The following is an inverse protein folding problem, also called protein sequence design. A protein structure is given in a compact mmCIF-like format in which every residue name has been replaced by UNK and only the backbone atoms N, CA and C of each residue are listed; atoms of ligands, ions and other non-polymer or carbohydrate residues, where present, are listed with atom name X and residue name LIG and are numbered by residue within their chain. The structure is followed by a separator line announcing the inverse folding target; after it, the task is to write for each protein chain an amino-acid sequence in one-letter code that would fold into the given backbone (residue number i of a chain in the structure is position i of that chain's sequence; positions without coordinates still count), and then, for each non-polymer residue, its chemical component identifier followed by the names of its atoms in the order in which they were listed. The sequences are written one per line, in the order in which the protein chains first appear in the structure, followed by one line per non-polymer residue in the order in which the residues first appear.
data_IF_013690242589
#
_entry.id   IF_013690242589
#
_cell.length_a   1.000
_cell.length_b   1.000
_cell.length_c   1.000
_cell.angle_alpha   90.00
_cell.angle_beta   90.00
_cell.angle_gamma   90.00
#
_symmetry.space_group_name_H-M   'P 1'
#
loop_
_entity.id
_entity.type
_entity.pdbx_description
1 polymer ?
#
# COMPACT_ATOMS: atom_id res chain seq x y z
N UNK A 1 56.12 -3.18 -20.66
CA UNK A 1 54.61 -2.42 -20.70
C UNK A 1 54.70 -3.92 -20.32
N UNK A 2 53.93 -4.04 -19.28
CA UNK A 2 52.36 -5.02 -18.75
C UNK A 2 51.16 -4.80 -18.98
N UNK A 3 50.47 -5.16 -19.86
CA UNK A 3 48.99 -4.48 -19.70
C UNK A 3 48.09 -5.27 -18.77
N UNK A 4 47.42 -4.51 -17.83
CA UNK A 4 46.20 -5.28 -17.54
C UNK A 4 45.10 -5.06 -17.79
N UNK A 5 44.40 -6.58 -18.37
CA UNK A 5 43.18 -6.47 -18.73
C UNK A 5 42.27 -6.31 -17.35
N UNK A 6 41.18 -5.71 -17.37
CA UNK A 6 39.88 -5.37 -16.45
C UNK A 6 39.21 -7.09 -16.42
N UNK A 7 38.90 -7.23 -15.42
CA UNK A 7 38.54 -8.50 -15.06
C UNK A 7 36.92 -8.04 -15.08
N UNK A 8 36.29 -7.96 -15.84
CA UNK A 8 34.39 -7.89 -16.21
C UNK A 8 34.01 -8.98 -15.29
N UNK A 9 34.09 -8.68 -14.02
CA UNK A 9 32.59 -9.82 -13.17
C UNK A 9 31.27 -9.93 -14.01
N UNK A 10 31.02 -10.93 -14.72
CA UNK A 10 29.66 -11.01 -15.32
C UNK A 10 28.67 -11.75 -13.97
N UNK A 11 28.37 -11.06 -13.22
CA UNK A 11 27.13 -11.26 -12.11
C UNK A 11 26.25 -11.85 -12.95
N UNK A 12 26.30 -13.02 -13.06
CA UNK A 12 25.36 -13.95 -13.25
C UNK A 12 24.44 -14.44 -12.56
N UNK A 13 23.13 -13.81 -12.50
CA UNK A 13 22.14 -13.98 -11.56
C UNK A 13 21.73 -15.32 -11.73
N UNK A 14 21.89 -16.20 -10.31
CA UNK A 14 21.65 -17.83 -10.26
C UNK A 14 20.38 -18.03 -9.90
N UNK A 15 20.28 -19.01 -11.17
CA UNK A 15 18.61 -19.29 -10.76
C UNK A 15 18.18 -19.78 -9.42
N UNK A 16 17.25 -19.21 -9.23
CA UNK A 16 16.44 -19.17 -7.64
C UNK A 16 16.30 -20.43 -7.59
N UNK A 17 17.03 -21.36 -6.58
CA UNK A 17 15.90 -22.50 -6.45
C UNK A 17 14.76 -22.58 -6.18
N UNK A 18 13.75 -23.17 -7.00
CA UNK A 18 12.65 -23.97 -6.25
C UNK A 18 12.59 -24.13 -4.87
N UNK A 19 12.01 -23.45 -3.95
CA UNK A 19 11.50 -23.98 -2.87
C UNK A 19 11.05 -25.88 -2.25
N UNK A 20 12.11 -26.11 -2.06
CA UNK A 20 11.62 -27.70 -1.38
C UNK A 20 10.75 -27.42 -0.75
N UNK A 21 9.87 -28.72 -1.38
CA UNK A 21 8.38 -29.10 -1.08
C UNK A 21 6.96 -28.13 -1.01
N UNK A 22 6.92 -28.02 -2.66
CA UNK A 22 5.35 -27.75 -2.89
C UNK A 22 4.24 -28.58 -2.62
N UNK A 23 2.86 -28.12 -1.58
CA UNK A 23 2.16 -29.23 -1.03
C UNK A 23 1.13 -28.43 -2.18
N UNK A 24 -0.38 -29.20 -2.78
CA UNK A 24 -0.81 -28.62 -3.05
C UNK A 24 -2.28 -29.12 -1.57
N UNK A 25 -2.66 -28.00 -1.10
CA UNK A 25 -3.55 -27.52 -0.24
C UNK A 25 -4.88 -26.82 -0.32
N UNK A 26 -5.94 -27.26 -0.74
CA UNK A 26 -7.39 -27.10 -1.27
C UNK A 26 -7.56 -26.44 -2.48
N UNK A 27 -6.08 -27.23 -3.32
CA UNK A 27 -6.40 -26.77 -4.92
C UNK A 27 -5.24 -25.88 -5.33
N UNK A 28 -4.39 -24.99 -3.75
CA UNK A 28 -3.26 -24.04 -3.80
C UNK A 28 -2.28 -24.65 -3.49
N UNK A 29 -0.87 -24.14 -4.49
CA UNK A 29 0.00 -24.57 -4.04
C UNK A 29 0.89 -23.74 -2.50
N UNK A 30 1.29 -24.37 -1.75
CA UNK A 30 1.82 -24.34 -0.93
C UNK A 30 3.52 -24.30 -0.36
N UNK A 31 4.29 -23.57 0.11
CA UNK A 31 5.74 -23.60 0.21
C UNK A 31 6.23 -23.95 1.97
N UNK A 32 6.82 -24.25 1.61
CA UNK A 32 7.36 -24.19 3.55
C UNK A 32 7.95 -23.33 3.99
N UNK A 33 7.50 -22.36 5.10
CA UNK A 33 8.18 -21.38 5.72
C UNK A 33 9.26 -21.48 6.30
N UNK A 34 9.86 -22.39 6.55
CA UNK A 34 11.02 -22.59 7.32
C UNK A 34 12.08 -22.66 5.67
N UNK A 35 11.88 -23.86 4.72
CA UNK A 35 12.29 -24.11 3.18
C UNK A 35 12.47 -22.47 2.39
N UNK A 36 11.14 -21.55 2.65
CA UNK A 36 11.36 -20.46 2.15
C UNK A 36 11.88 -19.46 2.70
N UNK A 37 12.23 -19.39 4.55
CA UNK A 37 12.85 -18.37 5.19
C UNK A 37 14.47 -19.10 4.82
N UNK A 38 15.13 -20.01 4.57
CA UNK A 38 16.38 -20.32 3.89
C UNK A 38 16.84 -19.93 3.10
N UNK A 39 15.76 -20.05 1.87
CA UNK A 39 15.86 -19.70 0.51
C UNK A 39 15.73 -17.84 0.69
N UNK A 40 15.61 -17.51 0.82
CA UNK A 40 15.05 -15.96 1.38
C UNK A 40 16.23 -14.95 2.66
N UNK A 41 17.14 -15.77 2.92
CA UNK A 41 18.35 -15.09 3.91
C UNK A 41 17.71 -15.20 5.34
N UNK A 42 16.62 -15.60 6.01
CA UNK A 42 16.53 -15.59 7.24
C UNK A 42 16.95 -16.44 7.91
N UNK A 43 17.78 -16.20 8.78
CA UNK A 43 18.73 -17.26 9.63
C UNK A 43 17.68 -17.76 10.91
N UNK A 44 16.98 -16.74 11.08
CA UNK A 44 16.25 -17.15 12.12
C UNK A 44 14.92 -18.06 12.16
N UNK A 45 14.46 -19.28 12.28
CA UNK A 45 12.71 -19.63 12.22
C UNK A 45 12.86 -20.44 13.49
N UNK A 46 11.38 -19.71 14.28
CA UNK A 46 11.19 -20.67 15.44
C UNK A 46 9.04 -20.92 15.40
N UNK A 47 8.77 -21.44 16.26
CA UNK A 47 7.53 -21.79 16.34
C UNK A 47 7.34 -21.07 17.75
N UNK A 48 6.72 -20.16 18.37
CA UNK A 48 5.85 -19.71 19.27
C UNK A 48 4.65 -19.92 19.62
N UNK A 49 4.33 -21.42 20.39
CA UNK A 49 2.81 -21.38 20.45
C UNK A 49 2.49 -22.02 19.04
N UNK A 50 0.88 -20.83 18.37
CA UNK A 50 0.35 -20.96 17.20
C UNK A 50 0.98 -19.61 16.06
N UNK A 51 1.75 -19.20 16.48
CA UNK A 51 2.74 -18.10 15.68
C UNK A 51 3.80 -18.86 15.55
N UNK A 52 3.82 -18.44 13.78
CA UNK A 52 5.59 -18.88 13.14
C UNK A 52 6.54 -17.38 13.03
N UNK A 53 7.28 -17.30 14.09
CA UNK A 53 8.14 -15.95 13.29
C UNK A 53 9.59 -16.60 12.42
N UNK A 54 9.85 -15.71 11.95
CA UNK A 54 10.83 -15.22 11.27
C UNK A 54 11.73 -14.45 11.02
N UNK A 55 13.03 -14.35 11.06
CA UNK A 55 14.21 -13.06 11.14
C UNK A 55 15.26 -13.45 11.11
N UNK A 56 15.46 -12.34 10.41
CA UNK A 56 16.65 -11.85 9.86
C UNK A 56 17.43 -10.63 10.31
N UNK A 57 18.72 -9.71 9.90
CA UNK A 57 19.07 -8.77 10.22
C UNK A 57 18.20 -7.26 10.00
N UNK A 58 17.29 -7.38 9.21
CA UNK A 58 16.33 -6.27 8.26
C UNK A 58 14.50 -6.48 8.54
N UNK A 59 14.29 -7.73 9.27
CA UNK A 59 13.00 -7.94 8.62
C UNK A 59 12.98 -8.95 10.28
N UNK A 60 11.58 -9.03 10.53
CA UNK A 60 10.47 -10.05 11.63
C UNK A 60 9.34 -9.93 11.13
N UNK A 61 8.82 -11.39 10.96
CA UNK A 61 7.54 -11.30 9.94
C UNK A 61 7.03 -12.51 11.60
N UNK A 62 5.77 -12.20 11.52
CA UNK A 62 4.82 -13.49 12.25
C UNK A 62 3.61 -14.20 11.48
N UNK A 63 3.64 -15.27 11.84
CA UNK A 63 2.41 -16.00 11.12
C UNK A 63 1.85 -16.65 11.87
N UNK A 64 0.13 -16.40 12.21
CA UNK A 64 -0.67 -17.23 13.14
C UNK A 64 -0.97 -18.62 12.29
N UNK A 65 -0.85 -19.33 12.80
CA UNK A 65 -1.21 -20.91 12.27
C UNK A 65 -2.65 -20.75 12.32
N UNK A 66 -3.05 -21.36 10.89
CA UNK A 66 -4.67 -22.04 10.16
C UNK A 66 -5.53 -20.24 10.07
N UNK A 67 -4.69 -19.24 10.17
CA UNK A 67 -4.52 -17.70 9.52
C UNK A 67 -4.27 -17.78 7.98
N UNK A 68 -5.03 -16.22 8.14
CA UNK A 68 -4.50 -15.06 6.85
C UNK A 68 -3.60 -14.06 7.86
N UNK A 69 -3.98 -13.74 9.15
CA UNK A 69 -3.46 -12.68 9.44
C UNK A 69 -1.78 -12.93 9.80
N UNK A 70 -1.27 -11.71 9.39
CA UNK A 70 0.56 -11.91 9.40
C UNK A 70 0.77 -10.20 10.43
N UNK A 71 2.05 -10.17 10.43
CA UNK A 71 2.33 -9.52 10.84
C UNK A 71 4.02 -8.84 10.50
N UNK A 72 4.49 -8.27 9.36
CA UNK A 72 5.42 -7.88 8.25
C UNK A 72 6.59 -6.65 9.10
N UNK A 73 7.41 -6.67 10.02
CA UNK A 73 7.92 -5.52 10.42
C UNK A 73 7.17 -4.51 11.22
N UNK A 74 5.90 -5.15 12.29
CA UNK A 74 4.88 -4.19 12.87
C UNK A 74 3.66 -3.52 12.17
N UNK A 75 3.45 -4.11 10.95
CA UNK A 75 2.68 -3.91 10.42
C UNK A 75 1.75 -5.33 10.00
N UNK A 76 0.03 -4.99 10.67
CA UNK A 76 -0.55 -6.08 9.74
C UNK A 76 -0.59 -6.19 8.49
N UNK A 77 -0.36 -7.23 8.04
CA UNK A 77 -0.95 -7.63 6.44
C UNK A 77 -1.99 -9.02 6.59
N UNK A 78 -3.00 -8.60 6.00
CA UNK A 78 -3.69 -9.97 5.38
C UNK A 78 -3.35 -11.00 4.32
N UNK A 79 -2.87 -12.16 4.69
CA UNK A 79 -2.45 -12.93 3.55
C UNK A 79 -3.87 -12.94 2.54
N UNK A 80 -3.45 -13.71 1.11
CA UNK A 80 -4.48 -14.50 0.79
C UNK A 80 -5.36 -15.48 1.05
N UNK A 81 -4.34 -16.53 1.69
CA UNK A 81 -5.02 -17.59 2.21
C UNK A 81 -4.25 -18.06 3.70
N UNK A 82 -4.92 -18.82 4.62
CA UNK A 82 -4.50 -19.03 6.05
C UNK A 82 -2.81 -19.75 5.74
N UNK A 83 -2.34 -19.41 6.56
CA UNK A 83 -0.81 -20.34 6.41
C UNK A 83 -1.50 -21.55 7.42
N UNK A 84 -1.16 -22.73 6.50
CA UNK A 84 -1.49 -23.85 6.70
C UNK A 84 -0.57 -24.78 8.03
N UNK A 85 -1.46 -26.10 8.47
CA UNK A 85 -0.55 -26.59 9.75
C UNK A 85 0.50 -27.14 9.19
N UNK A 86 1.78 -27.12 9.94
CA UNK A 86 3.47 -27.56 9.64
C UNK A 86 3.63 -26.11 8.93
N UNK A 87 3.24 -25.12 9.30
CA UNK A 87 3.85 -23.78 8.79
C UNK A 87 4.47 -23.72 7.16
N UNK A 88 3.11 -23.61 6.81
CA UNK A 88 3.02 -23.79 5.01
C UNK A 88 2.42 -22.55 4.84
N UNK A 89 3.05 -21.72 3.76
CA UNK A 89 2.01 -20.43 2.77
C UNK A 89 2.08 -20.78 2.00
N UNK A 90 1.22 -19.61 1.34
CA UNK A 90 0.36 -19.94 -0.10
C UNK A 90 1.65 -19.53 -0.72
N UNK A 91 2.07 -20.12 -2.16
CA UNK A 91 3.13 -19.82 -3.33
C UNK A 91 2.41 -18.11 -4.09
N UNK A 92 1.27 -18.04 -3.66
CA UNK A 92 0.76 -16.83 -4.15
C UNK A 92 1.02 -15.99 -3.21
N UNK A 93 0.94 -16.07 -1.77
CA UNK A 93 1.17 -15.38 -0.92
C UNK A 93 2.73 -14.99 -0.57
N UNK A 94 3.41 -15.87 -0.77
CA UNK A 94 5.28 -15.97 -0.82
C UNK A 94 5.62 -14.89 -2.31
N UNK A 95 5.04 -14.99 -3.38
CA UNK A 95 5.43 -14.23 -4.69
C UNK A 95 4.64 -12.92 -4.47
N UNK A 96 3.49 -12.71 -3.87
CA UNK A 96 2.51 -11.77 -4.31
C UNK A 96 2.06 -10.51 -2.96
N UNK A 97 2.73 -11.24 -1.75
CA UNK A 97 2.97 -10.56 -0.44
C UNK A 97 3.78 -10.24 0.07
N UNK A 98 4.55 -11.45 0.49
CA UNK A 98 5.95 -11.41 0.80
C UNK A 98 7.26 -11.25 -0.11
N UNK A 99 7.21 -11.43 -1.17
CA UNK A 99 7.94 -10.91 -2.06
C UNK A 99 8.42 -9.20 -2.24
N UNK A 100 7.25 -8.97 -2.52
CA UNK A 100 6.91 -7.61 -2.94
C UNK A 100 7.32 -6.35 -1.15
N UNK A 101 7.28 -6.93 -0.28
CA UNK A 101 7.22 -6.08 0.83
C UNK A 101 8.78 -6.15 1.29
N UNK A 102 9.22 -7.27 1.48
CA UNK A 102 10.57 -7.61 1.94
C UNK A 102 12.03 -7.10 0.69
N UNK A 103 11.55 -6.99 -0.47
CA UNK A 103 12.60 -7.12 -1.26
C UNK A 103 12.63 -5.76 -2.23
N UNK A 104 13.53 -5.03 -2.48
CA UNK A 104 13.96 -3.73 -3.15
C UNK A 104 12.80 -3.76 -4.11
N UNK A 105 12.20 -2.82 -4.56
CA UNK A 105 11.39 -2.80 -5.96
C UNK A 105 12.56 -2.39 -6.94
N UNK A 106 12.66 -2.91 -8.10
CA UNK A 106 13.37 -1.98 -8.96
C UNK A 106 12.74 -0.43 -9.26
N UNK A 107 13.79 0.31 -9.59
CA UNK A 107 13.73 1.65 -9.00
C UNK A 107 12.70 2.54 -10.03
N UNK A 108 11.93 3.02 -9.93
CA UNK A 108 11.04 3.95 -10.79
C UNK A 108 11.51 4.72 -11.97
N UNK A 109 11.28 4.69 -13.02
CA UNK A 109 11.86 5.44 -13.98
C UNK A 109 11.86 7.05 -14.27
N UNK A 110 10.80 7.39 -13.67
CA UNK A 110 10.27 9.03 -12.46
C UNK A 110 10.04 8.91 -11.53
N UNK A 111 10.60 10.13 -10.49
CA UNK A 111 9.97 10.66 -9.82
C UNK A 111 8.47 10.71 -9.78
N UNK A 112 7.39 10.38 -8.29
CA UNK A 112 6.35 10.67 -8.52
C UNK A 112 5.94 12.37 -8.44
N UNK A 113 5.03 12.39 -8.92
CA UNK A 113 5.27 13.75 -8.94
C UNK A 113 3.41 14.54 -9.25
N UNK A 114 2.38 13.70 -9.38
CA UNK A 114 1.23 14.04 -9.52
C UNK A 114 0.32 12.80 -8.88
N UNK A 115 -0.71 13.27 -8.07
CA UNK A 115 -1.61 12.32 -7.50
C UNK A 115 -2.94 12.53 -7.65
N UNK A 116 -3.64 11.68 -7.64
CA UNK A 116 -5.07 12.01 -8.14
C UNK A 116 -5.61 11.14 -6.41
N UNK A 117 -6.34 12.03 -5.87
CA UNK A 117 -6.65 11.99 -4.77
C UNK A 117 -8.61 11.52 -5.27
N UNK A 118 -9.52 10.81 -4.62
CA UNK A 118 -10.49 10.45 -4.56
C UNK A 118 -11.13 10.53 -3.35
N UNK A 119 -12.03 11.50 -3.08
CA UNK A 119 -12.97 11.69 -2.00
C UNK A 119 -14.51 10.84 -2.25
N UNK A 120 -14.22 9.86 -1.32
CA UNK A 120 -15.76 8.77 -1.46
C UNK A 120 -16.86 9.42 -1.34
N UNK A 121 -17.68 8.34 -2.15
CA UNK A 121 -19.19 9.25 -1.99
C UNK A 121 -18.98 10.46 -2.93
N UNK A 122 -20.39 11.39 -2.13
CA UNK A 122 -20.61 12.35 -2.97
C UNK A 122 -22.02 12.36 -3.33
N UNK A 123 -22.86 14.03 -3.33
CA UNK A 123 -24.22 13.91 -4.36
C UNK A 123 -24.87 13.06 -3.53
N UNK A 124 -25.70 12.64 -4.27
CA UNK A 124 -26.42 11.44 -3.54
C UNK A 124 -26.42 10.20 -2.88
N UNK A 125 -24.92 10.12 -3.14
CA UNK A 125 -24.40 9.15 -2.12
C UNK A 125 -24.18 9.69 -0.98
N UNK A 126 -24.39 9.44 0.12
CA UNK A 126 -24.08 9.75 1.37
C UNK A 126 -22.68 8.78 2.26
N UNK A 127 -22.62 8.08 1.31
CA UNK A 127 -21.75 6.51 2.38
C UNK A 127 -22.57 6.56 4.02
N UNK A 128 -21.66 6.39 4.99
CA UNK A 128 -21.99 6.62 6.07
C UNK A 128 -22.61 6.86 6.75
N UNK A 129 -23.93 7.54 7.60
CA UNK A 129 -24.53 8.28 8.07
C UNK A 129 -24.47 8.12 9.91
N UNK A 130 -24.14 8.96 10.39
CA UNK A 130 -24.54 8.49 12.34
C UNK A 130 -24.97 9.99 12.57
N UNK A 131 -25.70 9.40 13.20
CA UNK A 131 -26.87 10.79 14.06
C UNK A 131 -28.25 10.99 13.65
N UNK A 132 -29.23 11.18 14.46
CA UNK A 132 -30.48 11.36 13.85
C UNK A 132 -31.16 12.34 13.51
N UNK A 133 -30.66 13.35 14.67
CA UNK A 133 -31.14 14.60 13.99
C UNK A 133 -30.30 15.65 13.15
N UNK A 134 -28.88 15.50 13.37
CA UNK A 134 -27.85 16.07 12.42
C UNK A 134 -26.86 15.42 12.14
N UNK A 135 -27.21 14.42 11.11
CA UNK A 135 -26.67 13.03 10.61
C UNK A 135 -25.56 14.07 9.95
N UNK A 136 -24.23 12.97 9.88
CA UNK A 136 -22.68 13.44 9.80
C UNK A 136 -23.04 12.42 8.73
N UNK A 137 -22.50 12.63 7.55
CA UNK A 137 -22.58 11.68 6.15
C UNK A 137 -20.92 11.92 6.07
N UNK A 138 -20.23 10.62 5.13
CA UNK A 138 -19.00 10.22 5.24
C UNK A 138 -18.92 10.95 4.09
N UNK A 139 -19.22 10.88 3.38
CA UNK A 139 -18.95 11.86 1.91
C UNK A 139 -18.60 13.35 2.25
N UNK A 140 -18.76 14.10 3.57
CA UNK A 140 -18.39 15.20 4.30
C UNK A 140 -17.34 15.32 4.60
N UNK A 141 -16.91 14.27 5.19
CA UNK A 141 -15.19 14.22 5.71
C UNK A 141 -14.57 13.41 4.86
N UNK A 142 -14.85 12.74 4.14
CA UNK A 142 -13.78 12.30 3.15
C UNK A 142 -13.40 13.15 2.21
N UNK A 143 -14.23 14.02 1.94
CA UNK A 143 -14.22 15.66 1.26
C UNK A 143 -13.22 16.83 1.95
N UNK A 144 -13.76 16.77 3.15
CA UNK A 144 -12.57 17.96 4.30
C UNK A 144 -11.30 16.80 4.47
N UNK A 145 -11.59 16.11 4.46
CA UNK A 145 -9.91 14.70 4.86
C UNK A 145 -9.31 15.30 3.46
N UNK A 146 -9.81 15.39 1.96
CA UNK A 146 -9.34 15.24 0.86
C UNK A 146 -8.44 16.63 0.56
N UNK A 147 -9.52 17.39 0.79
CA UNK A 147 -9.26 18.92 0.73
C UNK A 147 -7.86 19.29 1.61
N UNK A 148 -7.95 18.85 2.99
CA UNK A 148 -6.66 19.33 4.01
C UNK A 148 -5.68 18.72 3.29
N UNK A 149 -5.60 17.15 2.86
CA UNK A 149 -4.40 16.12 2.65
C UNK A 149 -3.97 17.10 0.93
N UNK A 150 -4.84 17.59 -0.10
CA UNK A 150 -4.29 18.23 -0.98
C UNK A 150 -3.46 19.09 -0.71
N UNK A 151 -3.51 20.28 0.23
CA UNK A 151 -2.99 21.76 0.69
C UNK A 151 -1.46 20.85 1.16
N UNK A 152 -1.26 20.15 1.94
CA UNK A 152 -0.21 19.34 2.86
C UNK A 152 0.53 18.95 1.29
N UNK A 153 -0.04 17.68 0.13
CA UNK A 153 0.79 17.45 -0.45
C UNK A 153 1.09 18.39 -1.30
N UNK A 154 0.43 19.74 -2.03
CA UNK A 154 0.98 20.70 -2.80
C UNK A 154 1.74 20.94 -2.15
N UNK A 155 2.18 21.46 -0.57
CA UNK A 155 3.04 21.94 0.13
C UNK A 155 4.56 21.20 0.35
N UNK A 156 4.18 19.81 0.22
CA UNK A 156 5.34 18.86 -0.23
C UNK A 156 6.10 18.77 -1.40
N UNK A 157 5.21 19.80 -2.53
CA UNK A 157 5.87 19.44 -3.87
C UNK A 157 5.32 19.00 -4.90
N UNK A 158 3.66 17.86 -4.35
CA UNK A 158 3.11 17.21 -5.28
C UNK A 158 1.91 18.08 -6.37
N UNK A 159 2.21 18.02 -7.21
CA UNK A 159 0.24 18.26 -8.16
C UNK A 159 -0.78 17.00 -7.55
N UNK A 160 -1.45 17.80 -7.19
CA UNK A 160 -2.86 16.89 -6.49
C UNK A 160 -4.10 17.41 -7.45
N UNK A 161 -4.13 16.58 -8.19
CA UNK A 161 -6.00 16.68 -8.58
C UNK A 161 -7.51 15.31 -7.05
N UNK A 162 -8.08 16.13 -7.27
CA UNK A 162 -9.37 15.42 -7.03
C UNK A 162 -9.97 14.63 -8.12
N UNK A 163 -10.80 13.85 -7.86
CA UNK A 163 -11.82 13.02 -8.57
C UNK A 163 -13.23 13.88 -8.36
N UNK A 164 -13.40 14.94 -7.43
CA UNK A 164 -14.53 15.95 -6.68
C UNK A 164 -13.77 16.74 -5.68
N UNK A 165 -14.50 17.91 -6.04
CA UNK A 165 -13.60 18.95 -4.62
C UNK A 165 -14.92 19.98 -4.26
N UNK A 166 -15.84 19.29 -4.60
CA UNK A 166 -17.33 19.50 -3.65
C UNK A 166 -18.59 18.16 -4.11
N UNK A 167 -19.70 18.66 -3.06
CA UNK A 167 -20.69 17.56 -3.34
C UNK A 167 -21.42 16.81 -4.28
N UNK A 168 -20.79 16.30 -5.13
CA UNK A 168 -20.79 16.02 -6.47
C UNK A 168 -20.99 14.65 -6.54
N UNK A 169 -21.73 13.46 -6.92
CA UNK A 169 -21.22 12.41 -7.11
C UNK A 169 -20.47 11.60 -8.62
N UNK A 170 -19.11 11.61 -8.61
CA UNK A 170 -18.45 10.59 -10.07
C UNK A 170 -18.88 9.26 -9.65
N UNK A 171 -19.37 8.94 -10.90
CA UNK A 171 -19.64 7.47 -10.66
C UNK A 171 -18.15 6.28 -10.82
N UNK A 172 -18.64 5.30 -9.82
CA UNK A 172 -17.32 4.74 -8.93
C UNK A 172 -16.07 4.16 -10.31
N UNK A 173 -16.84 3.97 -12.15
CA UNK A 173 -15.51 3.52 -12.73
C UNK A 173 -15.16 5.17 -13.40
N UNK A 174 -16.00 6.48 -13.07
CA UNK A 174 -15.11 7.32 -13.90
C UNK A 174 -14.13 8.11 -12.87
N UNK A 175 -14.17 7.52 -11.64
CA UNK A 175 -13.06 7.97 -10.33
C UNK A 175 -11.30 7.78 -10.88
N UNK A 176 -11.13 6.30 -11.26
CA UNK A 176 -10.14 6.05 -11.73
C UNK A 176 -9.34 6.61 -12.80
N UNK A 177 -10.45 6.44 -14.24
CA UNK A 177 -10.48 7.05 -15.56
C UNK A 177 -10.16 8.21 -15.52
N UNK A 178 -10.91 9.42 -14.66
CA UNK A 178 -9.91 10.52 -14.34
C UNK A 178 -8.45 10.81 -14.09
N UNK A 179 -7.98 9.59 -13.21
CA UNK A 179 -6.68 9.53 -12.92
C UNK A 179 -5.61 9.00 -14.14
N UNK A 180 -6.44 7.85 -14.38
CA UNK A 180 -5.56 7.44 -16.02
C UNK A 180 -5.49 8.97 -16.90
N UNK A 181 -6.45 9.52 -17.53
CA UNK A 181 -6.47 10.53 -18.31
C UNK A 181 -5.49 11.60 -17.78
N UNK A 182 -5.10 12.01 -16.92
CA UNK A 182 -4.43 12.91 -16.19
C UNK A 182 -3.08 12.20 -15.85
N UNK A 183 -2.58 10.92 -16.58
CA UNK A 183 -1.21 11.02 -16.13
C UNK A 183 -0.82 10.64 -14.45
N UNK A 184 -1.76 10.59 -13.52
CA UNK A 184 -1.17 10.28 -12.10
C UNK A 184 -0.68 9.53 -11.90
N UNK A 185 0.81 9.70 -11.44
CA UNK A 185 1.49 8.71 -10.60
C UNK A 185 0.96 7.65 -9.40
N UNK A 186 -0.10 8.18 -8.66
CA UNK A 186 -0.55 7.70 -7.55
C UNK A 186 -1.81 8.13 -7.87
N UNK A 187 -3.19 6.63 -7.30
CA UNK A 187 -4.47 7.10 -6.85
C UNK A 187 -4.97 6.73 -5.42
N UNK A 188 -5.97 7.75 -4.60
CA UNK A 188 -5.54 7.10 -2.85
C UNK A 188 -7.04 7.39 -3.21
N UNK A 189 -7.85 6.49 -2.71
CA UNK A 189 -9.33 6.95 -2.27
C UNK A 189 -9.51 6.65 -0.93
N UNK A 190 -10.35 7.80 -0.73
CA UNK A 190 -10.11 8.12 0.82
C UNK A 190 -11.82 7.99 1.37
N UNK A 191 -11.73 6.94 2.25
CA UNK A 191 -13.31 6.41 2.69
C UNK A 191 -12.78 6.28 4.63
N UNK A 192 -14.16 6.12 5.22
CA UNK A 192 -14.74 6.10 6.33
C UNK A 192 -15.26 4.98 6.98
N UNK A 193 -14.90 3.99 7.34
CA UNK A 193 -15.42 2.51 7.38
C UNK A 193 -16.71 3.05 8.43
N UNK A 194 -17.73 1.99 8.81
CA UNK A 194 -18.94 1.58 9.69
C UNK A 194 -19.16 0.37 9.93
N UNK A 195 -19.14 0.26 11.45
CA UNK A 195 -19.24 -1.28 11.88
C UNK A 195 -20.94 -1.37 12.15
N UNK A 196 -22.07 -2.06 11.19
CA UNK A 196 -23.51 -2.06 11.57
C UNK A 196 -24.12 -3.75 11.89
N UNK A 197 -23.18 -4.19 12.63
CA UNK A 197 -23.73 -5.36 12.71
C UNK A 197 -22.62 -5.89 14.45
N UNK A 198 -23.49 -6.07 15.70
CA UNK A 198 -22.56 -5.94 16.98
C UNK A 198 -22.48 -4.45 17.60
N UNK A 199 -21.91 -4.67 18.72
CA UNK A 199 -21.14 -3.28 19.23
C UNK A 199 -20.25 -2.61 18.64
N UNK A 200 -20.91 -1.51 18.22
CA UNK A 200 -19.87 -0.56 17.31
C UNK A 200 -19.07 -0.28 18.26
N UNK A 201 -18.31 -0.20 19.30
CA UNK A 201 -17.35 0.37 20.34
C UNK A 201 -15.97 -0.62 19.88
N UNK A 202 -16.58 -2.02 19.31
CA UNK A 202 -15.56 -3.11 19.35
C UNK A 202 -14.44 -3.08 18.03
N UNK A 203 -14.68 -2.51 17.18
CA UNK A 203 -14.13 -2.25 15.61
C UNK A 203 -13.43 -0.43 15.33
N UNK A 204 -12.37 -0.21 15.85
CA UNK A 204 -11.70 0.91 15.60
C UNK A 204 -10.40 0.38 14.88
N UNK A 205 -9.81 2.05 14.05
CA UNK A 205 -8.32 2.42 13.36
C UNK A 205 -8.38 2.11 12.26
N UNK A 206 -7.30 2.62 11.34
CA UNK A 206 -7.38 2.25 9.92
C UNK A 206 -7.24 1.03 9.17
N UNK A 207 -7.83 0.92 8.05
CA UNK A 207 -7.30 -0.65 7.09
C UNK A 207 -7.35 0.00 5.54
N UNK A 208 -6.56 -0.40 5.40
CA UNK A 208 -5.24 -0.51 3.92
C UNK A 208 -5.69 -1.09 2.90
N UNK A 209 -6.88 -0.56 1.71
CA UNK A 209 -6.67 -1.51 0.71
C UNK A 209 -5.68 -1.73 -0.34
N UNK A 210 -5.65 -2.36 -0.92
CA UNK A 210 -4.68 -2.67 -2.50
C UNK A 210 -5.40 -3.67 -3.62
N UNK A 211 -5.44 -3.81 -4.60
CA UNK A 211 -5.81 -4.47 -5.72
C UNK A 211 -5.38 -6.08 -5.18
N UNK A 212 -6.67 -7.07 -5.17
CA UNK A 212 -6.88 -8.49 -5.14
C UNK A 212 -5.73 -9.17 -6.17
N UNK A 213 -4.63 -9.96 -5.93
CA UNK A 213 -4.18 -10.67 -7.25
C UNK A 213 -5.20 -11.79 -7.38
N UNK A 214 -5.17 -11.86 -8.92
CA UNK A 214 -5.71 -13.27 -9.43
C UNK A 214 -5.22 -14.28 -8.70
N UNK A 215 -6.31 -15.44 -8.62
CA UNK A 215 -6.16 -16.49 -8.03
C UNK A 215 -6.45 -16.42 -6.63
N UNK A 216 -7.14 -15.23 -5.51
CA UNK A 216 -7.48 -14.90 -4.49
C UNK A 216 -8.40 -14.44 -4.71
N UNK A 217 -9.75 -14.53 -3.09
CA UNK A 217 -10.49 -13.99 -2.78
C UNK A 217 -10.46 -12.75 -2.30
N UNK A 218 -11.26 -11.88 -2.47
CA UNK A 218 -10.82 -10.47 -2.16
C UNK A 218 -11.67 -10.06 -0.70
N UNK A 219 -11.01 -9.36 -0.23
CA UNK A 219 -10.93 -9.81 1.35
C UNK A 219 -12.35 -9.06 2.14
N UNK A 220 -13.19 -8.19 1.06
CA UNK A 220 -14.69 -8.10 1.52
C UNK A 220 -15.74 -8.63 0.45
N UNK A 221 -15.44 -9.89 -0.07
CA UNK A 221 -16.38 -10.57 -0.91
C UNK A 221 -16.78 -11.68 0.60
N UNK A 222 -17.92 -12.63 0.41
CA UNK A 222 -18.83 -13.08 0.97
C UNK A 222 -18.22 -14.04 1.98
N UNK A 223 -17.85 -14.37 3.10
CA UNK A 223 -17.01 -15.63 3.24
C UNK A 223 -17.32 -17.15 2.39
N UNK A 224 -16.19 -17.41 2.31
CA UNK A 224 -16.88 -18.86 0.91
C UNK A 224 -16.34 -18.34 -0.01
N UNK A 225 -16.55 -16.74 -0.36
CA UNK A 225 -16.68 -16.48 -1.90
C UNK A 225 -15.03 -17.07 -2.73
N UNK A 226 -15.32 -17.92 -3.52
CA UNK A 226 -14.07 -18.37 -4.70
C UNK A 226 -13.61 -17.42 -5.01
N UNK A 227 -12.01 -17.85 -5.49
CA UNK A 227 -10.95 -17.20 -5.90
C UNK A 227 -11.44 -16.67 -7.53
N UNK A 228 -11.08 -15.77 -7.22
CA UNK A 228 -11.41 -14.95 -8.96
C UNK A 228 -9.99 -14.85 -9.75
N UNK A 229 -10.45 -15.49 -10.87
CA UNK A 229 -9.17 -15.66 -12.03
C UNK A 229 -9.21 -14.56 -13.14
N UNK A 230 -9.99 -13.74 -12.97
CA UNK A 230 -10.54 -12.46 -13.54
C UNK A 230 -9.24 -11.05 -13.46
N UNK A 231 -8.64 -10.93 -14.83
CA UNK A 231 -7.31 -10.28 -14.63
C UNK A 231 -7.96 -8.64 -14.64
N UNK A 232 -8.07 -7.19 -13.65
CA UNK A 232 -7.77 -5.85 -14.35
C UNK A 232 -6.84 -5.51 -14.51
N UNK A 233 -6.73 -4.11 -15.05
CA UNK A 233 -6.03 -3.19 -15.01
C UNK A 233 -4.97 -3.17 -14.05
N UNK A 234 -5.31 -2.89 -12.58
CA UNK A 234 -4.32 -2.70 -11.51
C UNK A 234 -4.03 -3.96 -11.42
N UNK A 235 -3.84 -5.18 -11.66
CA UNK A 235 -3.38 -5.94 -11.29
C UNK A 235 -2.10 -5.95 -12.38
N UNK A 236 -1.21 -4.99 -13.18
CA UNK A 236 -0.04 -5.29 -13.74
C UNK A 236 0.78 -3.89 -12.72
N UNK A 237 0.11 -3.59 -11.90
CA UNK A 237 0.77 -2.62 -11.02
C UNK A 237 0.76 -3.10 -9.29
N UNK A 238 0.08 -4.12 -9.02
CA UNK A 238 -0.37 -4.69 -7.92
C UNK A 238 0.76 -4.54 -7.10
N UNK A 239 1.53 -4.99 -6.98
CA UNK A 239 2.82 -4.94 -6.31
C UNK A 239 3.63 -3.77 -5.83
N UNK A 240 3.45 -2.72 -6.62
CA UNK A 240 3.45 -1.32 -6.33
C UNK A 240 2.16 -0.83 -5.15
N UNK A 241 1.03 -0.81 -5.43
CA UNK A 241 -0.19 -0.60 -4.65
C UNK A 241 -0.21 -1.16 -3.65
N UNK A 242 0.82 -3.09 -3.13
CA UNK A 242 0.79 -3.23 -1.78
C UNK A 242 2.27 -2.64 -0.80
N UNK A 243 2.78 -2.27 -1.99
CA UNK A 243 3.94 -1.41 -1.10
C UNK A 243 3.25 0.01 -0.97
N UNK A 244 2.60 0.90 -1.35
CA UNK A 244 1.98 2.03 -1.67
C UNK A 244 1.25 1.99 -0.32
N UNK A 245 0.52 0.96 0.23
CA UNK A 245 -0.98 0.26 0.93
C UNK A 245 -0.05 0.58 2.35
N UNK A 246 1.20 -0.38 2.31
CA UNK A 246 2.01 -0.81 3.71
C UNK A 246 2.48 0.14 3.94
N UNK A 247 3.29 0.96 3.12
CA UNK A 247 3.69 2.41 3.76
C UNK A 247 2.48 3.47 4.18
N UNK A 248 1.54 3.54 4.13
CA UNK A 248 0.05 4.04 3.92
C UNK A 248 -0.50 3.31 5.67
N UNK A 249 -0.52 2.65 5.65
CA UNK A 249 -0.83 1.84 6.90
C UNK A 249 -0.02 1.76 8.00
N UNK A 250 1.40 1.64 7.70
CA UNK A 250 2.57 1.68 8.56
C UNK A 250 2.44 3.30 8.83
N UNK A 251 2.11 4.33 8.22
CA UNK A 251 2.43 5.73 8.53
C UNK A 251 1.48 6.25 9.42
N UNK A 252 -0.45 5.88 9.33
CA UNK A 252 -1.08 5.99 9.67
C UNK A 252 -1.50 5.43 11.07
N UNK A 253 -0.83 4.10 11.36
CA UNK A 253 -0.78 3.51 12.70
C UNK A 253 -0.26 4.10 13.76
N UNK A 254 1.24 4.71 13.16
CA UNK A 254 2.48 5.16 14.16
C UNK A 254 1.96 6.28 14.37
N UNK A 255 1.40 7.20 13.29
CA UNK A 255 1.16 8.12 13.64
C UNK A 255 0.30 9.21 14.34
N UNK A 256 -1.06 8.19 14.51
CA UNK A 256 -1.73 8.21 14.72
C UNK A 256 -2.45 7.42 16.42
N UNK A 257 -0.93 6.78 16.57
CA UNK A 257 -1.29 5.58 17.37
C UNK A 257 -2.61 4.72 17.42
N UNK A 258 -2.96 4.68 15.90
CA UNK A 258 -4.08 3.83 15.99
C UNK A 258 -3.88 2.48 16.15
N UNK A 259 -5.37 1.59 16.23
CA UNK A 259 -5.16 0.26 16.51
C UNK A 259 -4.86 -0.21 14.95
N UNK A 260 -3.90 -1.25 14.38
CA UNK A 260 -3.68 -1.36 13.17
C UNK A 260 -4.88 -2.77 12.69
N UNK A 261 -5.64 -2.10 11.83
CA UNK A 261 -6.30 -2.98 11.27
C UNK A 261 -5.93 -3.78 9.97
N UNK A 262 -4.70 -3.91 9.47
CA UNK A 262 -4.21 -4.17 8.52
C UNK A 262 -4.03 -3.67 6.77
N UNK A 263 -3.20 -3.99 6.60
CA UNK A 263 -3.38 -3.37 4.56
C UNK A 263 -4.13 -4.92 4.56
N UNK A 264 -5.31 -4.81 3.68
CA UNK A 264 -5.92 -5.38 2.81
C UNK A 264 -6.43 -5.46 1.63
N UNK A 265 -6.68 -6.97 0.97
CA UNK A 265 -6.68 -6.96 -0.67
C UNK A 265 -8.31 -6.74 -1.11
N UNK A 266 -8.36 -5.67 -1.94
CA UNK A 266 -10.14 -5.94 -2.29
C UNK A 266 -10.42 -5.68 -3.82
N UNK A 267 -11.30 -5.85 -4.19
CA UNK A 267 -11.96 -5.67 -5.90
C UNK A 267 -12.80 -4.51 -5.75
N UNK A 268 -12.45 -3.33 -5.26
CA UNK A 268 -13.14 -2.45 -5.04
C UNK A 268 -13.01 -1.98 -6.55
N UNK A 269 -14.33 -1.44 -7.06
CA UNK A 269 -14.76 -0.95 -8.37
C UNK A 269 -13.78 0.07 -8.45
N UNK A 270 -13.34 1.24 -7.91
CA UNK A 270 -12.50 2.48 -7.79
C UNK A 270 -11.26 1.39 -8.14
N UNK A 271 -10.57 0.53 -7.82
CA UNK A 271 -9.42 0.29 -7.53
C UNK A 271 -9.32 -0.31 -9.07
N UNK A 272 -10.60 -1.23 -10.03
CA UNK A 272 -9.85 -2.24 -10.86
C UNK A 272 -9.37 -1.29 -12.10
N UNK A 273 -9.81 -0.39 -12.68
CA UNK A 273 -9.25 0.07 -13.80
C UNK A 273 -8.13 0.82 -13.82
N UNK A 274 -7.33 1.58 -12.37
CA UNK A 274 -6.50 1.92 -12.06
C UNK A 274 -5.18 1.25 -12.76
N UNK A 275 -4.67 2.44 -13.76
CA UNK A 275 -3.06 2.02 -14.38
C UNK A 275 -2.07 2.31 -13.92
N UNK A 276 -1.95 2.77 -12.63
CA UNK A 276 -1.12 3.43 -11.45
C UNK A 276 -1.12 2.66 -10.44
N UNK A 277 -0.21 2.82 -9.87
CA UNK A 277 -0.10 2.25 -7.58
C UNK A 277 -1.72 3.09 -7.29
N UNK A 278 -1.90 1.80 -6.83
CA UNK A 278 -3.77 2.81 -6.53
C UNK A 278 -3.95 1.99 -5.01
N UNK A 279 -4.60 2.96 -4.02
CA UNK A 279 -5.17 2.39 -3.02
C UNK A 279 -6.48 2.86 -2.40
N UNK A 280 -7.36 2.18 -1.76
CA UNK A 280 -8.61 2.87 -0.75
C UNK A 280 -8.10 2.47 0.53
N UNK A 281 -8.42 3.72 1.17
CA UNK A 281 -7.66 4.09 3.00
C UNK A 281 -9.48 4.40 3.67
N UNK A 282 -9.71 3.42 4.40
CA UNK A 282 -10.67 3.14 5.69
C UNK A 282 -10.13 4.22 6.80
N UNK A 283 -10.36 5.44 6.63
CA UNK A 283 -9.64 5.85 7.90
C UNK A 283 -10.03 5.91 9.01
N UNK A 284 -10.53 4.66 9.69
CA UNK A 284 -11.02 4.42 11.36
C UNK A 284 -12.89 4.12 10.86
N UNK A 285 -13.38 3.85 11.86
CA UNK A 285 -14.71 3.67 12.16
C UNK A 285 -15.63 5.07 12.76
N UNK A 286 -16.48 5.49 11.23
CA UNK A 286 -17.68 6.26 12.06
C UNK A 286 -18.46 6.25 12.72
N UNK A 287 -19.05 5.08 13.05
CA UNK A 287 -20.09 4.30 13.88
C UNK A 287 -18.96 4.02 15.48
N UNK A 288 -17.92 4.00 15.66
CA UNK A 288 -17.50 3.47 16.81
C UNK A 288 -17.73 5.05 17.29
N UNK A 289 -18.01 5.06 18.88
CA UNK A 289 -18.40 6.00 19.86
C UNK A 289 -17.04 7.57 20.09
N UNK A 290 -15.92 6.63 19.86
CA UNK A 290 -14.56 7.40 20.37
C UNK A 290 -14.05 8.20 19.10
N UNK A 291 -13.70 7.00 18.67
CA UNK A 291 -13.25 6.78 17.38
C UNK A 291 -13.94 7.99 15.83
N UNK A 292 -15.49 7.86 15.97
CA UNK A 292 -16.00 8.55 15.17
C UNK A 292 -16.28 10.33 15.36
N UNK A 293 -15.79 10.48 17.12
CA UNK A 293 -16.07 11.66 17.62
C UNK A 293 -14.58 12.73 16.62
N UNK A 294 -13.43 11.78 16.92
CA UNK A 294 -12.00 11.88 16.39
C UNK A 294 -12.05 12.21 14.77
N UNK A 295 -13.04 11.25 13.97
CA UNK A 295 -12.83 11.42 12.39
C UNK A 295 -13.91 12.95 12.34
N UNK A 296 -14.30 13.31 12.85
CA UNK A 296 -15.48 14.38 12.14
C UNK A 296 -14.45 15.86 13.53
N UNK A 297 -13.26 15.87 14.18
CA UNK A 297 -12.63 16.80 14.31
C UNK A 297 -11.51 16.84 13.53
N UNK A 298 -11.36 18.63 13.16
CA UNK A 298 -10.36 18.89 11.90
C UNK A 298 -9.59 18.62 12.52
N UNK A 299 -8.67 19.01 13.65
CA UNK A 299 -7.48 18.69 13.97
C UNK A 299 -6.99 17.07 13.73
N UNK A 300 -7.66 16.09 14.07
CA UNK A 300 -7.56 14.88 13.74
C UNK A 300 -7.44 14.51 12.37
N UNK A 301 -8.15 14.96 11.43
CA UNK A 301 -8.08 15.25 9.83
C UNK A 301 -6.89 16.05 9.36
N UNK A 302 -6.53 17.03 10.10
CA UNK A 302 -5.30 17.34 9.65
C UNK A 302 -3.83 16.19 10.26
N UNK A 303 -3.75 15.54 11.49
CA UNK A 303 -3.19 14.67 11.61
C UNK A 303 -2.90 13.80 11.04
N UNK A 304 -3.82 13.22 10.86
CA UNK A 304 -4.31 11.98 9.28
C UNK A 304 -3.97 12.36 8.20
N UNK A 305 -4.14 13.89 7.80
CA UNK A 305 -3.38 13.78 6.33
C UNK A 305 -1.87 14.05 6.16
N UNK A 306 -0.94 14.26 7.26
CA UNK A 306 0.06 14.82 7.55
C UNK A 306 0.75 13.12 7.99
N UNK A 307 -0.51 12.09 8.16
CA UNK A 307 0.20 10.82 8.34
C UNK A 307 0.20 10.17 7.04
N UNK A 308 -0.40 10.64 6.29
CA UNK A 308 -0.42 10.07 4.91
C UNK A 308 0.54 11.28 3.89
N UNK A 309 0.59 11.89 3.94
CA UNK A 309 1.85 12.28 3.31
C UNK A 309 3.10 11.61 3.66
N UNK A 310 3.31 11.45 4.64
CA UNK A 310 4.77 10.53 5.15
C UNK A 310 4.43 9.34 4.69
N UNK A 311 3.16 8.87 4.49
CA UNK A 311 3.22 7.17 3.94
C UNK A 311 3.34 7.48 2.07
N UNK A 312 2.64 8.79 1.87
CA UNK A 312 3.50 8.86 0.38
C UNK A 312 5.09 9.16 0.30
N UNK A 313 5.47 9.96 1.03
CA UNK A 313 7.16 10.27 0.60
C UNK A 313 7.58 9.39 1.21
N UNK A 314 7.64 8.26 2.20
CA UNK A 314 7.94 6.82 2.48
C UNK A 314 7.57 6.01 1.12
N UNK A 315 6.85 5.68 0.57
CA UNK A 315 6.50 4.93 -0.29
C UNK A 315 7.60 5.60 -2.02
N UNK A 316 7.40 7.40 -2.01
CA UNK A 316 8.40 7.79 -2.74
C UNK A 316 10.16 7.63 -2.63
N UNK A 317 10.33 7.29 -1.54
CA UNK A 317 12.15 7.09 -0.94
C UNK A 317 12.04 5.63 -1.21
N UNK A 318 11.56 4.60 -1.30
CA UNK A 318 11.22 3.42 -1.62
C UNK A 318 11.77 3.17 -3.20
N UNK A 319 10.97 4.00 -3.71
CA UNK A 319 10.83 3.99 -5.66
C UNK A 319 11.62 4.60 -6.31
N UNK A 320 12.01 5.68 -5.61
CA UNK A 320 13.03 6.78 -6.15
C UNK A 320 13.89 6.16 -7.71
N UNK A 321 13.87 6.78 -8.15
CA UNK A 321 15.22 6.58 -8.95
C UNK A 321 16.66 6.67 -8.73
N UNK A 322 17.91 6.43 -8.80
CA UNK A 322 18.95 6.55 -8.36
C UNK A 322 19.30 7.75 -8.96
N UNK A 323 19.97 8.77 -8.11
CA UNK A 323 20.45 10.38 -8.13
C UNK A 323 21.34 9.90 -9.54
N UNK A 324 20.83 11.06 -10.49
CA UNK A 324 21.20 11.31 -11.90
C UNK A 324 22.94 11.71 -11.03
N UNK A 325 23.42 11.02 -12.05
CA UNK A 325 25.47 11.38 -11.66
C UNK A 325 25.37 12.58 -12.51
N UNK A 326 24.93 13.69 -12.04
CA UNK A 326 25.08 15.17 -12.58
C UNK A 326 27.25 14.80 -12.65
N UNK A 327 27.26 15.05 -14.25
CA UNK A 327 28.70 15.50 -14.29
C UNK A 327 29.08 16.94 -13.43
N UNK A 328 30.08 16.99 -12.96
CA UNK A 328 30.49 18.04 -12.25
C UNK A 328 30.29 19.41 -13.30
N UNK A 329 29.83 20.42 -13.21
CA UNK A 329 29.39 21.60 -14.26
C UNK A 329 30.91 22.01 -14.21
N UNK A 330 31.34 21.77 -16.10
CA UNK A 330 32.51 22.61 -16.35
C UNK A 330 32.51 23.83 -16.37
N UNK A 331 33.41 24.31 -15.36
CA UNK A 331 33.62 25.25 -14.82
C UNK A 331 34.40 26.05 -16.06
N UNK A 332 33.63 27.35 -16.43
CA UNK A 332 33.93 27.95 -17.65
C UNK A 332 35.21 28.68 -17.22
N UNK A 333 36.40 28.84 -17.44
CA UNK A 333 37.43 29.90 -17.49
C UNK A 333 37.06 31.16 -18.03
N UNK A 334 36.77 31.43 -17.73
CA UNK A 334 36.37 33.21 -18.18
C UNK A 334 38.12 33.45 -18.20
N UNK A 335 38.30 33.59 -19.55
CA UNK A 335 39.51 34.20 -20.00
C UNK A 335 39.68 35.55 -20.11
N UNK A 336 40.26 36.15 -19.58
CA UNK A 336 41.13 37.63 -19.42
C UNK A 336 41.39 37.94 -20.16
N UNK A 337 40.14 38.90 -21.15
CA UNK A 337 41.09 39.66 -21.90
C UNK A 337 41.86 40.63 -21.84
N UNK A 338 43.19 40.66 -22.24
CA UNK A 338 43.87 42.12 -22.19
C UNK A 338 43.14 43.48 -23.16
N UNK A 339 43.28 44.00 -22.03
CA UNK A 339 43.27 45.81 -23.04
C UNK A 339 44.41 45.91 -23.51
N UNK A 340 44.54 46.11 -24.79
CA UNK A 340 45.82 46.81 -25.40
C UNK A 340 45.93 48.66 -25.43
N UNK A 341 47.28 48.77 -25.21
CA UNK A 341 47.37 50.02 -25.22
C UNK A 341 46.92 50.77 -25.70
#
# INVERSE_FOLDING_TARGET
MRFFLPLTFLLLAAPWPLPACAESINGHDYVSLAGWARANGFGGYAVKGEVFVLTNKTARLLFNKDSADSVINGVNVRLSFPVAKGGFISQLDADKTLRPLLFAPKPAAKRISTICLDPGHGGKDTGYRVGRFFPRSEKTYTLALALELRQQLNQAGFNVMLTRDKDIYPELPVRPDLANRCGADLFVSLHFNAFSTGDPASVQGPETYCITPVGAASSNDAEGAGATHAVCAANRVEDKSLRLAYQMQRALVRSLGATDRSVRRARFEVLRSAQMPAILIEGGYMSHPVEGKKIFDAGYRKQMAAAMVRGILAYQKLTAPPPSKTNPASTNKVSSAKKPK
#
